data_IF_246253278425
#
_entry.id   IF_246253278425
#
_cell.length_a   1.000
_cell.length_b   1.000
_cell.length_c   1.000
_cell.angle_alpha   90.00
_cell.angle_beta   90.00
_cell.angle_gamma   90.00
#
_symmetry.space_group_name_H-M   'P 1'
#
loop_
_entity.id
_entity.type
_entity.pdbx_description
1 polymer ?
#
# COMPACT_ATOMS: atom_id res chain seq x y z
N UNK A 1 43.31 54.48 -7.74
CA UNK A 1 42.66 54.09 -8.47
C UNK A 1 42.81 52.99 -8.40
N UNK A 2 41.71 52.41 -7.08
CA UNK A 2 41.10 50.73 -6.73
C UNK A 2 40.94 50.13 -8.07
N UNK A 3 41.24 48.63 -7.51
CA UNK A 3 40.63 47.73 -7.39
C UNK A 3 40.93 46.27 -6.59
N UNK A 4 40.74 46.88 -5.41
CA UNK A 4 39.78 45.76 -4.46
C UNK A 4 39.31 44.35 -4.61
N UNK A 5 39.81 43.13 -4.17
CA UNK A 5 39.21 41.95 -3.74
C UNK A 5 38.47 41.27 -5.19
N UNK A 6 38.80 40.66 -5.24
CA UNK A 6 38.33 39.53 -6.08
C UNK A 6 38.44 38.08 -6.56
N UNK A 7 39.00 37.65 -5.12
CA UNK A 7 39.11 36.05 -4.48
C UNK A 7 38.39 35.50 -3.57
N UNK A 8 37.32 35.81 -3.23
CA UNK A 8 36.58 35.70 -2.30
C UNK A 8 35.18 34.78 -2.33
N UNK A 9 35.18 34.52 -3.45
CA UNK A 9 33.75 33.89 -3.71
C UNK A 9 33.38 32.67 -4.49
N UNK A 10 34.37 32.34 -4.33
CA UNK A 10 34.06 30.57 -4.57
C UNK A 10 34.18 29.28 -3.53
N UNK A 11 33.12 29.45 -2.86
CA UNK A 11 33.12 28.91 -1.25
C UNK A 11 32.14 28.54 -0.52
N UNK A 12 30.42 29.14 -1.07
CA UNK A 12 29.67 29.58 -0.75
C UNK A 12 28.48 28.57 -1.42
N UNK A 13 28.82 28.23 -2.36
CA UNK A 13 27.71 27.06 -3.50
C UNK A 13 28.40 26.02 -3.20
N UNK A 14 28.46 25.09 -2.92
CA UNK A 14 28.75 23.52 -2.17
C UNK A 14 28.20 23.02 -1.43
N UNK A 15 27.45 23.48 -0.70
CA UNK A 15 26.92 23.00 1.08
C UNK A 15 25.52 22.55 1.00
N UNK A 16 24.51 22.44 -0.27
CA UNK A 16 23.28 22.57 -0.30
C UNK A 16 22.73 21.95 -1.65
N UNK A 17 23.47 20.84 -1.79
CA UNK A 17 23.27 19.65 -2.89
C UNK A 17 23.42 18.24 -2.82
N UNK A 18 24.06 18.26 -1.01
CA UNK A 18 23.88 16.46 -0.87
C UNK A 18 23.30 16.23 0.19
N UNK A 19 21.84 17.19 0.27
CA UNK A 19 21.06 16.37 1.64
C UNK A 19 19.26 16.13 0.25
N UNK A 20 19.48 15.66 -0.94
CA UNK A 20 18.39 15.41 -1.66
C UNK A 20 18.48 13.94 -2.23
N UNK A 21 19.69 13.27 -1.80
CA UNK A 21 20.32 11.63 -2.61
C UNK A 21 19.83 10.67 -1.16
N UNK A 22 19.43 10.91 -0.21
CA UNK A 22 18.89 10.24 0.86
C UNK A 22 17.90 9.52 1.34
N UNK A 23 16.51 10.35 0.59
CA UNK A 23 15.22 10.27 1.10
C UNK A 23 14.48 9.12 0.48
N UNK A 24 15.10 8.57 -0.73
CA UNK A 24 14.28 7.76 -1.53
C UNK A 24 14.05 6.34 -0.97
N UNK A 25 13.78 6.04 -0.16
CA UNK A 25 13.91 4.79 0.14
C UNK A 25 11.99 3.79 -0.26
N UNK A 26 12.50 3.47 -1.71
CA UNK A 26 11.20 2.59 -2.13
C UNK A 26 11.13 1.33 -1.45
N UNK A 27 10.19 2.16 -0.69
CA UNK A 27 9.36 0.81 -0.21
C UNK A 27 8.73 0.32 -1.46
N UNK A 28 9.28 -0.53 -2.07
CA UNK A 28 8.99 -2.17 -2.29
C UNK A 28 7.51 -2.29 -2.34
N UNK A 29 6.77 -1.48 -2.45
CA UNK A 29 5.05 -2.25 -2.16
C UNK A 29 5.17 -3.83 -2.32
N UNK A 30 4.78 -4.29 -1.44
CA UNK A 30 4.80 -5.95 -2.07
C UNK A 30 3.78 -6.30 -3.23
N UNK A 31 3.71 -7.15 -3.98
CA UNK A 31 3.34 -7.49 -5.02
C UNK A 31 1.61 -7.83 -3.48
N UNK A 32 0.06 -7.57 -3.90
CA UNK A 32 -0.52 -7.57 -3.82
C UNK A 32 -1.55 -8.63 -3.47
N UNK A 33 -1.10 -9.42 -2.46
CA UNK A 33 -1.44 -11.06 -2.66
C UNK A 33 -3.06 -11.40 -1.95
N UNK A 34 -3.67 -12.03 -2.96
CA UNK A 34 -4.77 -11.87 -3.19
C UNK A 34 -5.43 -13.32 -1.61
N UNK A 35 -5.93 -12.57 -1.26
CA UNK A 35 -6.48 -13.06 0.36
C UNK A 35 -7.54 -14.70 -0.26
N UNK A 36 -7.25 -15.76 0.71
CA UNK A 36 -8.58 -16.41 0.20
C UNK A 36 -9.17 -16.51 1.77
N UNK A 37 -10.61 -16.40 1.68
CA UNK A 37 -11.39 -16.74 3.02
C UNK A 37 -12.09 -17.66 2.55
N UNK A 38 -12.10 -18.80 3.75
CA UNK A 38 -12.74 -19.80 3.35
C UNK A 38 -14.15 -19.63 4.37
N UNK A 39 -14.84 -20.09 4.54
CA UNK A 39 -16.75 -20.01 5.21
C UNK A 39 -17.23 -21.16 4.96
N UNK A 40 -17.62 -21.76 6.24
CA UNK A 40 -18.53 -23.48 6.66
C UNK A 40 -19.75 -22.52 6.59
N UNK A 41 -21.10 -23.36 6.33
CA UNK A 41 -22.15 -22.63 6.13
C UNK A 41 -23.05 -24.26 6.00
N UNK A 42 -24.02 -24.61 7.06
CA UNK A 42 -25.08 -25.57 7.10
C UNK A 42 -25.96 -25.24 6.16
N UNK A 43 -26.34 -24.17 5.05
CA UNK A 43 -27.04 -23.87 4.21
C UNK A 43 -26.75 -23.64 2.94
N UNK A 44 -27.33 -24.38 2.16
CA UNK A 44 -27.19 -24.24 0.77
C UNK A 44 -27.13 -22.87 0.16
N UNK A 45 -26.36 -22.16 -0.14
CA UNK A 45 -25.80 -21.07 -0.96
C UNK A 45 -25.96 -19.56 -0.41
N UNK A 46 -26.09 -18.30 -0.44
CA UNK A 46 -25.83 -17.51 0.20
C UNK A 46 -26.25 -17.34 1.51
N UNK A 47 -25.12 -16.86 2.70
CA UNK A 47 -25.84 -16.84 3.86
C UNK A 47 -25.88 -15.01 4.32
N UNK A 48 -26.61 -15.08 5.13
CA UNK A 48 -26.45 -13.18 5.63
C UNK A 48 -25.34 -12.89 5.72
N UNK A 49 -24.70 -14.21 6.80
CA UNK A 49 -23.34 -13.96 7.24
C UNK A 49 -22.17 -13.79 6.41
N UNK A 50 -22.31 -14.26 4.91
CA UNK A 50 -21.43 -14.55 3.84
C UNK A 50 -21.56 -13.21 3.47
N UNK A 51 -22.99 -12.54 3.11
CA UNK A 51 -22.52 -11.31 2.32
C UNK A 51 -22.53 -9.98 3.10
N UNK A 52 -22.58 -10.34 4.63
CA UNK A 52 -22.63 -9.37 5.15
C UNK A 52 -21.11 -9.08 5.52
N UNK A 53 -20.42 -10.30 5.65
CA UNK A 53 -18.77 -10.65 5.34
C UNK A 53 -18.09 -9.18 3.76
N UNK A 54 -18.95 -9.96 2.87
CA UNK A 54 -18.32 -9.44 1.99
C UNK A 54 -18.39 -8.21 1.58
N UNK A 55 -19.73 -7.97 2.04
CA UNK A 55 -20.09 -5.86 1.82
C UNK A 55 -19.16 -5.57 3.15
N UNK A 56 -18.94 -6.04 4.22
CA UNK A 56 -17.79 -4.68 5.51
C UNK A 56 -16.49 -4.71 4.38
N UNK A 57 -16.14 -6.04 3.80
CA UNK A 57 -14.60 -5.50 3.19
C UNK A 57 -14.57 -4.72 2.24
N UNK A 58 -15.39 -4.66 1.58
CA UNK A 58 -15.96 -3.81 0.27
C UNK A 58 -16.36 -2.41 0.91
N UNK A 59 -16.97 -2.09 2.03
CA UNK A 59 -16.78 -0.82 2.74
C UNK A 59 -15.15 -0.04 2.73
N UNK A 60 -15.02 -1.00 3.32
CA UNK A 60 -13.03 -1.01 4.12
C UNK A 60 -12.42 -0.84 2.37
N UNK A 61 -12.87 -0.89 1.60
CA UNK A 61 -11.84 -0.95 0.23
C UNK A 61 -11.45 -1.93 -0.34
N UNK A 62 -11.49 -2.89 0.25
CA UNK A 62 -11.15 -4.51 -0.55
C UNK A 62 -12.19 -5.27 -1.87
N UNK A 63 -11.62 -5.30 -2.93
CA UNK A 63 -12.17 -5.83 -4.23
C UNK A 63 -12.05 -7.01 -4.08
N UNK A 64 -13.26 -7.75 -4.30
CA UNK A 64 -13.43 -9.01 -4.48
C UNK A 64 -12.83 -9.36 -5.66
N UNK A 65 -12.19 -10.66 -5.92
CA UNK A 65 -11.81 -11.39 -7.43
C UNK A 65 -9.76 -10.24 -7.55
N UNK A 66 -9.56 -9.02 -6.79
CA UNK A 66 -8.37 -8.76 -6.78
C UNK A 66 -7.57 -8.67 -5.27
N UNK A 67 -8.25 -8.06 -4.27
CA UNK A 67 -7.96 -8.67 -2.91
C UNK A 67 -8.27 -9.34 -2.43
N UNK A 68 -9.46 -10.05 -2.30
CA UNK A 68 -9.78 -11.31 -1.65
C UNK A 68 -10.85 -12.18 -2.42
N UNK A 69 -10.94 -13.34 -2.12
CA UNK A 69 -11.70 -14.52 -3.02
C UNK A 69 -12.87 -15.23 -1.09
N UNK A 70 -13.85 -15.28 -1.40
CA UNK A 70 -14.85 -15.79 -0.51
C UNK A 70 -14.92 -17.38 -1.12
N UNK A 71 -14.54 -18.40 -0.67
CA UNK A 71 -14.92 -20.06 -1.44
C UNK A 71 -15.72 -20.21 0.08
N UNK A 72 -17.25 -20.56 0.02
CA UNK A 72 -18.31 -21.20 0.59
C UNK A 72 -17.55 -22.92 0.77
N UNK A 73 -18.30 -23.44 1.72
CA UNK A 73 -17.84 -25.03 1.99
C UNK A 73 -19.06 -25.14 2.60
N UNK A 74 -20.35 -26.38 2.40
CA UNK A 74 -21.41 -26.94 3.19
C UNK A 74 -20.99 -27.51 4.24
N UNK A 75 -21.45 -27.62 5.43
CA UNK A 75 -20.66 -28.68 6.33
C UNK A 75 -22.22 -28.98 6.76
N UNK A 76 -22.54 -30.28 7.25
CA UNK A 76 -23.73 -30.93 7.93
C UNK A 76 -23.36 -31.27 8.99
N UNK A 77 -23.10 -30.67 10.80
CA UNK A 77 -23.25 -31.29 11.92
C UNK A 77 -23.95 -32.46 11.97
#
# INVERSE_FOLDING_TARGET
>A
MMFRARWLTIGILSGLSVVTVLGGSEVSAQPKRLIKIGALTPSWGPTPAIVGLRDGLQELGYRENQDFVIGVRFTQG
#
